data_IF_790152374272
#
_entry.id   IF_790152374272
#
_cell.length_a   1.000
_cell.length_b   1.000
_cell.length_c   1.000
_cell.angle_alpha   90.00
_cell.angle_beta   90.00
_cell.angle_gamma   90.00
#
_symmetry.space_group_name_H-M   'P 1'
#
loop_
_entity.id
_entity.type
_entity.pdbx_description
1 polymer ?
#
# COMPACT_ATOMS: atom_id res chain seq x y z
N UNK A 1 6.39 -9.42 36.02
CA UNK A 1 5.30 -10.22 35.26
C UNK A 1 5.76 -10.98 33.91
N UNK A 2 6.34 -11.55 33.99
CA UNK A 2 6.48 -12.71 32.50
C UNK A 2 5.05 -12.67 31.67
N UNK A 3 5.34 -12.68 30.90
CA UNK A 3 4.35 -12.68 29.38
C UNK A 3 3.20 -13.97 29.40
N UNK A 4 2.37 -14.29 30.07
CA UNK A 4 1.65 -15.71 29.97
C UNK A 4 1.70 -16.23 28.53
N UNK A 5 2.19 -15.79 28.15
CA UNK A 5 2.27 -16.66 26.12
C UNK A 5 3.60 -15.98 25.67
N UNK A 6 4.51 -16.03 26.10
CA UNK A 6 6.11 -15.90 25.51
C UNK A 6 6.38 -17.39 24.57
N UNK A 7 5.78 -18.63 25.18
CA UNK A 7 6.12 -20.10 24.87
C UNK A 7 5.24 -20.24 23.57
N UNK A 8 4.18 -19.44 23.44
CA UNK A 8 3.08 -19.66 22.45
C UNK A 8 3.80 -18.45 21.23
N UNK A 9 4.33 -17.76 21.46
CA UNK A 9 4.38 -16.62 20.82
C UNK A 9 6.01 -16.98 20.31
N UNK A 10 7.02 -17.82 20.69
CA UNK A 10 8.09 -18.75 20.51
C UNK A 10 7.41 -19.73 19.20
N UNK A 11 6.80 -20.57 20.23
CA UNK A 11 6.30 -21.87 18.90
C UNK A 11 5.87 -21.33 17.54
N UNK A 12 4.50 -20.17 17.57
CA UNK A 12 3.81 -20.36 16.29
C UNK A 12 4.91 -19.22 15.77
N UNK A 13 5.74 -18.22 16.68
CA UNK A 13 6.45 -17.13 15.56
C UNK A 13 6.19 -16.20 14.84
N UNK A 14 4.60 -15.75 15.40
CA UNK A 14 3.78 -14.36 15.26
C UNK A 14 3.14 -14.49 16.24
N UNK A 15 2.43 -12.78 16.31
CA UNK A 15 1.30 -12.82 17.21
C UNK A 15 0.07 -13.02 17.15
N UNK A 16 -1.29 -13.84 17.23
CA UNK A 16 -2.89 -14.43 17.20
C UNK A 16 -3.54 -13.16 16.51
N UNK A 17 -2.78 -11.63 17.35
CA UNK A 17 -3.58 -10.62 16.66
C UNK A 17 -3.27 -10.60 15.15
N UNK A 18 -2.29 -10.64 14.48
CA UNK A 18 -1.32 -10.39 13.35
C UNK A 18 -1.94 -10.52 12.60
N UNK A 19 -2.22 -12.40 12.92
CA UNK A 19 -2.86 -13.63 12.12
C UNK A 19 -4.42 -13.25 11.66
N UNK A 20 -5.20 -13.10 12.97
CA UNK A 20 -6.70 -12.40 12.46
C UNK A 20 -6.65 -11.48 11.70
N UNK A 21 -5.50 -10.06 12.13
CA UNK A 21 -5.93 -8.25 11.02
C UNK A 21 -5.82 -9.22 9.39
N UNK A 22 -4.55 -9.92 9.51
CA UNK A 22 -4.02 -10.67 8.14
C UNK A 22 -5.54 -10.96 7.21
N UNK A 23 -5.91 -12.12 7.85
CA UNK A 23 -7.03 -12.81 7.85
C UNK A 23 -8.38 -11.86 7.17
N UNK A 24 -8.19 -10.99 8.45
CA UNK A 24 -9.84 -10.29 8.12
C UNK A 24 -9.58 -9.16 6.71
N UNK A 25 -8.01 -8.85 6.40
CA UNK A 25 -8.00 -7.94 5.44
C UNK A 25 -8.15 -8.89 4.23
N UNK A 26 -7.47 -9.98 4.42
CA UNK A 26 -7.52 -11.35 3.11
C UNK A 26 -8.71 -11.21 2.40
N UNK A 27 -9.67 -11.69 3.25
CA UNK A 27 -11.70 -11.87 3.58
C UNK A 27 -11.87 -10.78 3.10
N UNK A 28 -11.75 -9.56 3.24
CA UNK A 28 -12.55 -8.36 3.09
C UNK A 28 -12.18 -8.17 1.17
N UNK A 29 -10.84 -8.15 1.08
CA UNK A 29 -10.34 -8.19 -0.03
C UNK A 29 -11.01 -8.58 -1.47
N UNK A 30 -11.17 -10.50 -0.71
CA UNK A 30 -11.67 -11.21 -1.74
C UNK A 30 -13.56 -10.92 -1.96
N UNK A 31 -13.95 -10.31 -0.82
CA UNK A 31 -15.55 -10.43 -0.59
C UNK A 31 -15.79 -8.72 -1.69
N UNK A 32 -14.73 -8.10 -1.20
CA UNK A 32 -14.91 -6.30 -2.20
C UNK A 32 -15.14 -6.99 -3.50
N UNK A 33 -13.97 -7.65 -3.81
CA UNK A 33 -13.66 -8.17 -5.52
C UNK A 33 -14.33 -8.76 -6.43
N UNK A 34 -15.84 -9.60 -5.81
CA UNK A 34 -16.32 -10.43 -5.67
C UNK A 34 -17.66 -9.86 -6.00
N UNK A 35 -17.93 -8.42 -5.42
CA UNK A 35 -18.93 -7.81 -5.39
C UNK A 35 -19.60 -7.20 -6.53
N UNK A 36 -18.11 -7.08 -7.61
CA UNK A 36 -18.79 -6.29 -8.90
C UNK A 36 -19.23 -4.86 -8.97
N UNK A 37 -19.50 -4.64 -10.09
CA UNK A 37 -19.78 -2.95 -10.41
C UNK A 37 -21.52 -3.10 -10.27
N UNK A 38 -22.12 -3.43 -9.14
CA UNK A 38 -23.27 -3.46 -9.25
C UNK A 38 -23.94 -2.35 -8.84
N UNK A 39 -25.13 -2.05 -8.89
CA UNK A 39 -25.90 -0.27 -9.00
C UNK A 39 -25.98 -0.68 -7.70
N UNK A 40 -26.17 -1.22 -6.25
CA UNK A 40 -26.97 -1.60 -5.16
C UNK A 40 -25.39 -2.03 -4.18
N UNK A 41 -24.10 -1.93 -4.41
CA UNK A 41 -23.16 -2.23 -3.73
C UNK A 41 -22.86 -2.04 -1.96
N UNK A 42 -23.16 -0.66 -2.02
CA UNK A 42 -23.02 -0.13 -0.54
C UNK A 42 -23.76 -0.80 0.25
N UNK A 43 -25.03 -0.27 -0.01
CA UNK A 43 -26.14 -1.10 1.29
C UNK A 43 -25.69 -2.87 1.28
N UNK A 44 -25.14 -3.24 0.24
CA UNK A 44 -24.76 -4.56 0.55
C UNK A 44 -23.43 -5.02 0.92
N UNK A 45 -22.37 -4.06 1.21
CA UNK A 45 -21.33 -4.43 1.39
C UNK A 45 -21.17 -3.87 2.88
N UNK A 46 -22.37 -2.78 3.50
CA UNK A 46 -22.42 -2.41 4.47
C UNK A 46 -22.83 -3.85 5.80
N UNK A 47 -23.65 -4.24 5.16
CA UNK A 47 -24.51 -5.24 5.94
C UNK A 47 -23.36 -6.77 6.12
N UNK A 48 -22.61 -7.09 5.09
CA UNK A 48 -21.70 -7.45 4.64
C UNK A 48 -20.46 -7.86 5.92
N UNK A 49 -19.54 -6.40 5.99
CA UNK A 49 -18.39 -6.05 6.19
C UNK A 49 -19.37 -6.38 8.09
N UNK A 50 -20.34 -5.61 8.18
CA UNK A 50 -20.86 -6.23 9.50
C UNK A 50 -21.13 -7.52 9.47
N UNK A 51 -21.57 -8.23 9.39
CA UNK A 51 -21.58 -10.12 9.31
C UNK A 51 -20.30 -10.58 9.13
N UNK A 52 -18.95 -10.59 8.56
CA UNK A 52 -17.68 -10.08 8.82
C UNK A 52 -17.06 -9.96 9.65
N UNK A 53 -17.16 -8.77 10.25
CA UNK A 53 -16.66 -8.57 11.37
C UNK A 53 -17.06 -9.03 12.43
N UNK A 54 -18.58 -9.39 12.81
CA UNK A 54 -19.21 -10.05 14.24
C UNK A 54 -18.49 -11.76 13.90
N UNK A 55 -18.46 -12.13 12.87
CA UNK A 55 -17.65 -13.64 12.94
C UNK A 55 -16.30 -13.75 13.07
N UNK A 56 -15.70 -12.53 12.43
CA UNK A 56 -14.17 -12.37 12.71
C UNK A 56 -13.93 -12.84 14.23
N UNK A 57 -14.50 -11.32 14.79
CA UNK A 57 -14.73 -11.43 16.62
C UNK A 57 -14.86 -12.86 17.01
N UNK A 58 -15.97 -13.28 16.46
CA UNK A 58 -15.88 -14.91 17.18
C UNK A 58 -15.30 -16.22 17.18
N UNK A 59 -14.57 -15.93 15.86
CA UNK A 59 -13.29 -17.06 15.16
C UNK A 59 -12.10 -16.69 15.98
N UNK A 60 -11.95 -15.47 16.28
CA UNK A 60 -10.76 -15.00 17.11
C UNK A 60 -10.85 -15.17 18.43
N UNK A 61 -11.98 -15.40 19.14
CA UNK A 61 -11.71 -15.76 20.15
C UNK A 61 -11.82 -17.39 20.34
N UNK A 62 -12.70 -17.89 19.71
CA UNK A 62 -12.28 -19.30 19.31
C UNK A 62 -10.86 -19.81 18.86
N UNK A 63 -10.00 -19.54 18.40
CA UNK A 63 -8.60 -20.03 17.44
C UNK A 63 -7.86 -19.66 18.93
N UNK A 64 -7.48 -18.41 19.62
CA UNK A 64 -6.83 -18.07 20.77
C UNK A 64 -7.19 -18.76 21.70
N UNK A 65 -8.16 -18.94 22.55
CA UNK A 65 -8.91 -20.00 23.44
C UNK A 65 -8.12 -21.83 22.88
N UNK A 66 -8.22 -22.02 21.78
CA UNK A 66 -8.27 -23.48 21.01
C UNK A 66 -7.39 -23.84 19.99
N UNK A 67 -6.39 -22.71 19.67
CA UNK A 67 -5.64 -23.20 18.78
C UNK A 67 -4.52 -22.43 18.94
N UNK A 68 -4.38 -21.38 19.37
CA UNK A 68 -2.91 -20.88 19.92
C UNK A 68 -2.61 -20.91 21.59
N UNK A 69 -3.47 -21.10 21.85
CA UNK A 69 -3.02 -21.24 23.48
C UNK A 69 -2.77 -22.52 23.66
N UNK A 70 -1.71 -22.75 24.70
CA UNK A 70 -1.22 -24.32 25.26
C UNK A 70 -2.47 -24.74 26.42
N UNK A 71 -2.44 -26.06 26.15
CA UNK A 71 -2.93 -26.59 27.63
C UNK A 71 -2.17 -26.17 28.55
N UNK A 72 -2.98 -26.10 29.88
CA UNK A 72 -2.21 -26.13 31.09
C UNK A 72 -1.36 -26.83 31.31
N UNK A 73 -1.59 -28.11 31.30
CA UNK A 73 -0.68 -29.70 31.23
C UNK A 73 0.33 -30.00 29.97
N UNK A 74 0.58 -28.84 29.35
CA UNK A 74 1.24 -28.70 28.33
C UNK A 74 2.82 -27.93 28.84
N UNK A 75 4.24 -28.72 28.49
CA UNK A 75 5.46 -28.09 28.78
C UNK A 75 5.63 -27.61 27.38
N UNK A 76 6.10 -26.99 26.78
CA UNK A 76 6.88 -26.15 25.93
C UNK A 76 8.54 -26.56 26.36
N UNK A 77 8.75 -27.64 25.36
CA UNK A 77 10.10 -28.25 25.18
C UNK A 77 10.93 -26.92 24.18
N UNK A 78 11.55 -25.67 24.62
CA UNK A 78 12.42 -24.93 23.72
C UNK A 78 13.42 -25.95 23.37
N UNK A 79 13.81 -25.76 21.58
CA UNK A 79 14.72 -25.85 21.44
C UNK A 79 16.03 -25.50 21.99
N UNK A 80 16.92 -25.96 23.14
CA UNK A 80 18.13 -25.52 23.15
C UNK A 80 18.70 -25.24 22.19
N UNK A 81 18.94 -24.13 22.58
CA UNK A 81 20.20 -23.71 20.91
C UNK A 81 21.42 -24.44 21.65
N UNK A 82 21.23 -25.65 20.22
CA UNK A 82 22.51 -26.50 20.16
C UNK A 82 23.42 -26.22 19.51
N UNK A 83 23.97 -24.87 19.11
CA UNK A 83 25.07 -24.31 18.58
C UNK A 83 26.24 -23.83 20.00
N UNK A 84 26.54 -24.70 20.58
CA UNK A 84 27.83 -24.09 21.21
C UNK A 84 28.20 -23.37 22.17
N UNK A 85 28.38 -23.85 23.34
CA UNK A 85 28.87 -22.79 24.33
C UNK A 85 29.45 -21.64 23.98
N UNK A 86 28.89 -20.72 23.96
CA UNK A 86 30.14 -19.18 22.81
C UNK A 86 31.31 -19.46 23.38
N UNK A 87 32.44 -19.20 23.01
CA UNK A 87 34.06 -19.23 23.23
C UNK A 87 33.87 -18.16 23.69
N UNK A 88 34.70 -18.17 24.84
CA UNK A 88 34.91 -16.75 26.23
C UNK A 88 35.78 -16.02 25.35
N UNK A 89 36.24 -15.93 24.32
CA UNK A 89 36.42 -14.87 23.52
C UNK A 89 35.44 -14.19 22.87
N UNK A 90 34.81 -15.04 21.89
CA UNK A 90 33.23 -14.09 21.17
C UNK A 90 31.94 -13.72 22.07
N UNK A 91 32.30 -14.51 23.71
CA UNK A 91 31.43 -13.41 24.54
C UNK A 91 32.07 -11.93 24.52
N UNK A 92 32.92 -11.74 24.76
CA UNK A 92 33.23 -10.60 25.37
C UNK A 92 33.14 -9.48 24.10
N UNK A 93 33.37 -9.90 22.81
CA UNK A 93 33.14 -9.34 21.61
C UNK A 93 31.28 -9.13 21.70
N UNK A 94 31.11 -9.85 22.02
CA UNK A 94 29.46 -9.60 21.95
C UNK A 94 28.82 -8.49 22.72
N UNK A 95 28.94 -8.54 24.08
CA UNK A 95 29.14 -7.82 25.15
C UNK A 95 29.30 -6.87 24.85
N UNK A 96 30.14 -6.43 23.85
CA UNK A 96 30.70 -4.95 23.53
C UNK A 96 30.03 -4.20 23.01
N UNK A 97 29.30 -5.16 21.82
CA UNK A 97 28.23 -5.17 20.58
C UNK A 97 26.79 -5.21 21.01
N UNK A 98 26.70 -5.57 22.07
CA UNK A 98 25.24 -5.30 23.19
C UNK A 98 25.40 -4.36 23.81
N UNK A 99 26.64 -3.72 24.33
CA UNK A 99 26.51 -2.30 24.96
C UNK A 99 26.72 -1.51 24.06
N UNK A 100 27.09 -1.43 22.82
CA UNK A 100 27.05 -0.50 22.05
C UNK A 100 25.49 -0.45 21.09
N UNK A 101 24.96 -1.52 21.11
CA UNK A 101 23.31 -1.00 20.90
C UNK A 101 22.65 -0.82 21.73
N UNK A 102 22.92 -1.00 23.03
CA UNK A 102 22.33 -0.73 24.17
C UNK A 102 22.34 0.79 24.03
N UNK A 103 23.22 1.76 23.69
CA UNK A 103 23.77 3.16 23.98
C UNK A 103 22.87 3.83 22.61
N UNK A 104 23.09 3.17 21.74
CA UNK A 104 22.28 3.75 20.14
C UNK A 104 20.76 3.24 20.43
N UNK A 105 20.45 2.66 21.02
CA UNK A 105 18.76 2.52 21.34
C UNK A 105 18.71 3.69 22.71
N UNK A 106 19.39 3.85 23.40
CA UNK A 106 19.09 4.72 24.08
C UNK A 106 19.22 5.72 23.78
N UNK A 107 19.98 6.53 22.91
CA UNK A 107 20.20 7.39 22.16
C UNK A 107 18.76 7.68 21.37
N UNK A 108 18.51 7.39 20.50
CA UNK A 108 17.36 6.85 19.76
C UNK A 108 16.12 7.39 20.19
N UNK A 109 15.77 6.46 21.83
CA UNK A 109 14.54 6.75 22.65
C UNK A 109 14.85 8.27 23.33
N UNK A 110 15.78 8.60 23.40
CA UNK A 110 16.05 10.38 23.91
C UNK A 110 15.71 11.18 22.90
N UNK A 111 16.25 10.86 21.52
CA UNK A 111 15.06 11.67 20.57
C UNK A 111 14.45 11.52 20.10
N UNK A 112 13.78 10.68 19.99
CA UNK A 112 12.16 10.23 20.13
C UNK A 112 10.99 11.09 21.26
N UNK A 113 11.86 10.90 22.32
CA UNK A 113 11.17 11.37 23.93
C UNK A 113 10.96 12.91 23.23
N UNK A 114 12.63 13.61 23.04
CA UNK A 114 13.01 15.31 22.68
C UNK A 114 11.93 15.42 21.73
N UNK A 115 11.99 15.10 20.30
CA UNK A 115 10.79 15.20 19.78
C UNK A 115 9.69 15.32 19.93
N UNK A 116 9.19 14.41 20.80
CA UNK A 116 7.34 14.56 20.90
C UNK A 116 7.64 15.23 21.81
N UNK A 117 8.20 16.27 23.07
CA UNK A 117 8.31 16.99 23.83
C UNK A 117 8.31 18.30 22.96
N UNK A 118 8.70 18.70 21.80
CA UNK A 118 8.91 20.33 21.17
C UNK A 118 7.43 20.08 20.10
N UNK A 119 7.31 18.79 19.65
CA UNK A 119 5.76 18.43 18.77
C UNK A 119 4.71 19.02 20.09
N UNK A 120 4.89 18.45 21.06
CA UNK A 120 3.70 18.72 22.52
C UNK A 120 3.50 20.51 22.40
N UNK A 121 4.88 20.99 23.03
CA UNK A 121 5.38 22.70 23.18
C UNK A 121 4.70 23.01 21.79
N UNK A 122 4.75 22.80 20.96
CA UNK A 122 4.57 23.75 19.32
C UNK A 122 3.01 23.54 18.99
N UNK A 123 2.43 22.32 19.71
CA UNK A 123 0.83 22.21 19.69
C UNK A 123 0.11 23.05 20.44
N UNK A 124 0.88 23.07 21.40
CA UNK A 124 0.22 24.21 22.08
C UNK A 124 0.32 25.34 21.92
N UNK A 125 1.45 25.65 21.49
CA UNK A 125 1.85 27.41 20.83
C UNK A 125 0.57 27.30 19.80
N UNK A 126 0.41 26.45 18.87
CA UNK A 126 -0.62 26.53 18.24
C UNK A 126 -1.96 26.86 18.43
N UNK A 127 -2.43 26.03 19.47
CA UNK A 127 -3.65 26.32 20.15
C UNK A 127 -3.45 27.50 20.71
N UNK A 128 -2.84 27.95 21.61
CA UNK A 128 -2.46 29.60 21.95
C UNK A 128 -3.26 30.71 21.04
N UNK A 129 -2.25 30.22 19.91
CA UNK A 129 -2.20 31.53 18.94
C UNK A 129 -3.97 31.31 18.13
N UNK A 130 -4.30 29.98 17.71
CA UNK A 130 -6.05 29.84 17.30
C UNK A 130 -6.84 30.33 18.28
N UNK A 131 -6.75 30.31 19.76
CA UNK A 131 -7.16 31.60 20.45
C UNK A 131 -7.67 32.46 20.59
N UNK A 132 -6.69 33.52 19.83
CA UNK A 132 -6.96 34.84 19.64
C UNK A 132 -8.08 35.06 18.87
N UNK A 133 -8.99 35.94 18.58
CA UNK A 133 -10.19 35.89 18.14
C UNK A 133 -9.89 36.48 16.82
N UNK A 134 -9.09 37.48 16.99
CA UNK A 134 -8.30 38.54 15.77
C UNK A 134 -7.59 37.85 14.66
N UNK A 135 -7.54 36.53 14.83
CA UNK A 135 -6.27 35.78 14.18
C UNK A 135 -7.59 34.70 13.49
N UNK A 136 -8.65 34.23 13.85
CA UNK A 136 -9.33 33.39 13.49
C UNK A 136 -10.13 33.84 11.57
N UNK A 137 -10.14 34.69 12.06
CA UNK A 137 -10.36 34.92 10.09
C UNK A 137 -9.40 35.15 9.18
N UNK A 138 -8.26 34.49 9.57
CA UNK A 138 -7.08 34.79 8.98
C UNK A 138 -6.61 33.30 8.95
N UNK A 139 -6.99 32.62 9.96
CA UNK A 139 -6.41 30.93 9.78
C UNK A 139 -7.66 30.40 8.93
N UNK A 140 -9.27 30.75 8.99
CA UNK A 140 -9.85 30.17 8.09
C UNK A 140 -9.83 30.66 6.90
N UNK A 141 -9.14 31.93 6.23
CA UNK A 141 -8.89 32.39 4.80
C UNK A 141 -7.68 31.53 4.29
N UNK A 142 -6.86 31.20 4.97
CA UNK A 142 -5.67 30.29 5.00
C UNK A 142 -5.93 29.16 4.97
N UNK A 143 -7.19 28.64 5.34
CA UNK A 143 -7.70 26.87 5.42
C UNK A 143 -8.26 26.67 3.86
N UNK A 144 -8.96 27.90 3.79
CA UNK A 144 -9.70 27.66 2.15
C UNK A 144 -8.69 28.24 1.21
N UNK A 145 -7.87 29.06 1.34
CA UNK A 145 -6.47 29.12 0.16
C UNK A 145 -5.69 27.74 0.04
N UNK A 146 -5.57 27.06 1.63
CA UNK A 146 -5.32 25.86 1.29
C UNK A 146 -6.12 24.57 0.04
N UNK A 147 -7.32 24.27 1.17
CA UNK A 147 -8.15 24.28 0.22
C UNK A 147 -8.29 23.93 -1.51
N UNK A 148 -8.23 25.36 -2.04
CA UNK A 148 -8.51 25.90 -3.10
C UNK A 148 -7.15 25.23 -3.38
N UNK A 149 -6.12 25.36 -3.11
CA UNK A 149 -4.98 24.71 -3.42
C UNK A 149 -4.74 23.19 -3.71
N UNK A 150 -5.17 22.84 -2.78
CA UNK A 150 -5.59 21.22 -3.27
C UNK A 150 -6.35 20.88 -4.30
N UNK A 151 -7.26 21.45 -4.05
CA UNK A 151 -8.49 21.28 -5.03
C UNK A 151 -7.73 21.78 -6.53
N UNK A 152 -7.22 22.53 -6.62
CA UNK A 152 -6.35 23.02 -8.21
C UNK A 152 -5.35 21.83 -8.25
N UNK A 153 -4.78 21.44 -7.55
CA UNK A 153 -3.85 20.44 -7.76
C UNK A 153 -4.83 18.92 -8.13
N UNK A 154 -5.83 18.82 -7.75
CA UNK A 154 -6.51 17.41 -8.11
C UNK A 154 -6.96 17.71 -9.18
N UNK A 155 -7.68 18.91 -9.51
CA UNK A 155 -7.78 19.40 -10.83
C UNK A 155 -7.01 18.95 -11.81
N UNK A 156 -5.52 19.46 -11.85
CA UNK A 156 -4.83 19.65 -12.25
C UNK A 156 -3.93 18.14 -12.79
N UNK A 157 -3.71 17.84 -11.45
CA UNK A 157 -3.21 16.19 -11.50
C UNK A 157 -4.84 15.51 -12.32
N UNK A 158 -6.15 15.49 -12.20
CA UNK A 158 -6.96 15.13 -13.03
C UNK A 158 -6.92 15.29 -14.41
N UNK A 159 -6.78 16.51 -14.81
CA UNK A 159 -6.32 16.88 -16.46
C UNK A 159 -5.26 16.66 -17.07
N UNK A 160 -3.88 16.70 -16.23
CA UNK A 160 -2.54 15.58 -16.69
C UNK A 160 -3.17 14.01 -16.73
N UNK A 161 -3.49 13.84 -15.71
CA UNK A 161 -3.65 11.77 -15.53
C UNK A 161 -5.11 11.49 -17.09
N UNK A 162 -5.94 12.52 -17.27
CA UNK A 162 -6.62 12.64 -18.23
C UNK A 162 -6.34 12.66 -19.61
N UNK A 163 -5.44 13.29 -19.77
CA UNK A 163 -5.04 14.03 -21.21
C UNK A 163 -3.20 12.54 -21.59
N UNK A 164 -2.87 11.91 -20.52
CA UNK A 164 -1.88 11.40 -20.78
C UNK A 164 -2.59 9.77 -20.93
N UNK A 165 -3.69 9.70 -20.18
CA UNK A 165 -4.13 8.43 -20.14
C UNK A 165 -4.95 7.29 -21.35
N UNK A 166 -5.59 7.84 -21.78
CA UNK A 166 -6.63 6.98 -22.72
C UNK A 166 -7.02 7.17 -23.87
N UNK A 167 -6.67 8.67 -24.97
CA UNK A 167 -7.21 9.29 -25.94
C UNK A 167 -6.53 9.42 -26.89
N UNK A 168 -5.29 9.96 -26.31
CA UNK A 168 -4.23 10.04 -27.93
C UNK A 168 -3.35 8.79 -28.61
N UNK A 169 -3.67 7.99 -28.01
CA UNK A 169 -2.70 6.67 -28.48
C UNK A 169 -3.79 5.81 -29.26
N UNK A 170 -5.27 5.57 -28.85
CA UNK A 170 -5.87 4.93 -29.73
C UNK A 170 -5.95 6.06 -31.14
N UNK A 171 -6.17 7.25 -31.43
CA UNK A 171 -6.65 7.97 -32.24
C UNK A 171 -5.57 8.01 -33.04
N UNK A 172 -3.99 8.44 -32.71
CA UNK A 172 -3.20 8.44 -33.69
C UNK A 172 -2.95 6.74 -34.39
N UNK A 173 -2.46 5.71 -33.60
CA UNK A 173 -2.78 4.61 -33.92
C UNK A 173 -3.40 4.03 -35.13
N UNK A 174 -4.47 4.35 -35.03
CA UNK A 174 -6.11 4.46 -36.00
C UNK A 174 -5.66 5.02 -36.85
N UNK A 175 -5.09 6.22 -36.68
CA UNK A 175 -4.97 7.38 -37.62
C UNK A 175 -3.23 6.46 -38.97
N UNK A 176 -2.49 6.20 -38.33
CA UNK A 176 -1.42 6.03 -39.12
C UNK A 176 -1.78 4.31 -39.29
N UNK A 177 -2.91 3.80 -38.76
CA UNK A 177 -3.25 2.00 -39.61
C UNK A 177 -4.04 2.69 -40.91
N UNK A 178 -5.41 3.92 -40.90
CA UNK A 178 -5.47 4.58 -42.02
C UNK A 178 -4.85 4.73 -42.87
N UNK A 179 -3.67 5.33 -42.63
CA UNK A 179 -2.76 5.86 -43.69
C UNK A 179 -2.05 4.87 -44.19
N UNK A 180 -1.42 3.51 -43.50
CA UNK A 180 -0.63 2.57 -44.03
C UNK A 180 -1.60 1.60 -44.85
N UNK A 181 -3.64 1.82 -44.51
CA UNK A 181 -4.13 1.39 -45.58
C UNK A 181 -4.20 1.88 -46.81
N UNK A 182 -4.30 3.12 -47.03
CA UNK A 182 -4.59 3.63 -47.99
C UNK A 182 -3.27 3.79 -48.75
N UNK A 183 -1.79 3.52 -48.19
CA UNK A 183 -0.74 3.64 -48.88
C UNK A 183 -0.61 2.37 -49.37
N UNK A 184 -0.95 1.08 -48.67
CA UNK A 184 -1.16 -0.29 -48.95
C UNK A 184 -1.79 -0.17 -50.87
N UNK A 185 -3.31 0.65 -50.29
CA UNK A 185 -4.15 0.70 -51.77
C UNK A 185 -3.76 1.04 -52.45
N UNK A 186 -3.05 2.40 -52.67
CA UNK A 186 -2.38 2.95 -53.81
C UNK A 186 -1.65 2.66 -54.42
N UNK A 187 -0.76 1.70 -53.51
CA UNK A 187 0.87 0.69 -54.16
C UNK A 187 0.47 -0.08 -55.10
N UNK A 188 -0.29 -0.88 -54.50
CA UNK A 188 -1.71 -1.99 -54.85
C UNK A 188 -2.45 -1.52 -56.32
N UNK A 189 -2.71 -0.05 -56.48
CA UNK A 189 -3.27 0.22 -57.70
C UNK A 189 -1.94 0.56 -58.73
N UNK A 190 -0.71 1.15 -58.32
CA UNK A 190 -0.20 1.34 -58.62
C UNK A 190 1.06 0.50 -59.61
N UNK A 191 1.09 -0.70 -58.91
CA UNK A 191 2.09 -1.90 -58.71
C UNK A 191 1.33 -2.73 -60.36
N UNK A 192 0.04 -2.72 -60.36
CA UNK A 192 -0.45 -3.58 -61.83
C UNK A 192 -0.35 -2.20 -63.10
N UNK A 193 -0.45 -0.34 -62.95
CA UNK A 193 -0.71 0.09 -63.79
C UNK A 193 1.44 0.08 -64.60
N UNK A 194 1.96 0.32 -63.28
CA UNK A 194 3.14 0.29 -63.68
C UNK A 194 3.88 -0.99 -64.64
N UNK A 195 3.11 -2.09 -63.86
CA UNK A 195 3.57 -3.38 -64.80
C UNK A 195 2.78 -3.26 -66.02
N UNK A 196 2.03 -3.04 -66.04
CA UNK A 196 1.07 -2.61 -67.75
C UNK A 196 1.84 -2.18 -68.40
N UNK A 197 2.14 -0.58 -68.05
CA UNK A 197 3.02 0.43 -68.61
C UNK A 197 4.02 -0.64 -68.94
N UNK A 198 5.19 -1.46 -68.43
CA UNK A 198 6.35 -1.40 -68.63
C UNK A 198 6.17 -2.98 -69.56
N UNK A 199 5.07 -3.69 -69.58
CA UNK A 199 4.67 -4.55 -70.98
C UNK A 199 4.86 -3.71 -71.90
N UNK A 200 3.59 -2.90 -72.05
CA UNK A 200 3.03 -1.90 -73.13
C UNK A 200 4.24 -1.77 -73.68
N UNK A 201 5.59 -1.16 -73.27
CA UNK A 201 6.43 -0.62 -73.93
C UNK A 201 7.18 -1.80 -74.30
N UNK A 202 7.38 -2.67 -73.67
CA UNK A 202 7.99 -4.32 -73.91
C UNK A 202 7.50 -4.49 -75.38
N UNK A 203 5.97 -4.55 -75.15
CA UNK A 203 5.14 -5.26 -76.23
C UNK A 203 5.44 -3.97 -78.02
N UNK A 204 5.85 -2.64 -77.85
CA UNK A 204 5.97 -2.18 -79.30
C UNK A 204 7.20 -1.94 -79.47
N UNK A 205 8.21 -3.10 -79.35
CA UNK A 205 9.44 -3.18 -80.05
C UNK A 205 9.23 -4.24 -81.06
#
# INVERSE_FOLDING_TARGET
MASEYEDELEFFSFLPADFHMELYQGMSKIIVGSLGSAENIRGRMDRIETALQKNMLIFERFTLRNIFTFPEDFVYNRKESSTDPIPSEDLKEKILSLAIKKAEVSAVKEGIEQKTRVNLEMLQKCKSLQSIPSLSPVLDGLSELNQLMRSTRDIKNKYIQGHTGQKQKTTKKELEDEIRKNECEDLERRIPLAILSTLDKSLSL
#
